data_IF_376196672375
#
_entry.id   IF_376196672375
#
_cell.length_a   1.000
_cell.length_b   1.000
_cell.length_c   1.000
_cell.angle_alpha   90.00
_cell.angle_beta   90.00
_cell.angle_gamma   90.00
#
_symmetry.space_group_name_H-M   'P 1'
#
loop_
_entity.id
_entity.type
_entity.pdbx_description
1 polymer ?
#
# COMPACT_ATOMS: atom_id res chain seq x y z
N UNK A 1 12.37 -9.85 24.32
CA UNK A 1 11.81 -9.91 23.16
C UNK A 1 11.70 -9.27 22.06
N UNK A 2 12.08 -10.56 21.01
CA UNK A 2 12.25 -9.88 19.60
C UNK A 2 11.01 -9.76 19.29
N UNK A 3 10.67 -8.24 18.63
CA UNK A 3 9.37 -8.09 17.99
C UNK A 3 9.40 -8.79 16.48
N UNK A 4 8.79 -9.87 16.70
CA UNK A 4 7.81 -10.43 15.14
C UNK A 4 7.46 -9.40 14.94
N UNK A 5 8.25 -9.32 13.49
CA UNK A 5 7.76 -8.24 12.62
C UNK A 5 7.09 -9.37 11.62
N UNK A 6 5.33 -8.95 12.10
CA UNK A 6 4.54 -9.73 11.30
C UNK A 6 4.74 -9.70 9.78
N UNK A 7 5.07 -10.85 8.46
CA UNK A 7 4.71 -11.04 7.46
C UNK A 7 3.90 -9.66 7.23
N UNK A 8 2.31 -9.95 7.33
CA UNK A 8 1.72 -8.93 7.30
C UNK A 8 1.60 -7.63 7.17
N UNK A 9 2.26 -7.15 8.59
CA UNK A 9 3.14 -5.73 8.35
C UNK A 9 3.53 -5.04 7.30
N UNK A 10 4.51 -5.92 6.86
CA UNK A 10 5.44 -6.20 5.82
C UNK A 10 5.24 -5.48 4.43
N UNK A 11 3.89 -6.46 4.40
CA UNK A 11 2.75 -6.47 3.22
C UNK A 11 1.82 -5.48 3.29
N UNK A 12 1.59 -4.75 4.50
CA UNK A 12 1.08 -3.60 4.66
C UNK A 12 1.57 -2.32 4.40
N UNK A 13 2.34 -2.05 4.91
CA UNK A 13 3.78 -1.11 4.28
C UNK A 13 3.73 -1.16 3.00
N UNK A 14 4.04 -2.12 2.27
CA UNK A 14 4.23 -2.18 1.11
C UNK A 14 2.97 -1.41 -0.08
N UNK A 15 1.99 -2.23 0.39
CA UNK A 15 0.57 -1.78 0.16
C UNK A 15 -0.04 -0.27 0.39
N UNK A 16 0.25 0.26 1.21
CA UNK A 16 -0.13 1.27 1.55
C UNK A 16 1.12 2.43 0.65
N UNK A 17 2.32 2.10 0.65
CA UNK A 17 3.05 3.17 0.15
C UNK A 17 2.64 2.97 -1.29
N UNK A 18 2.43 1.48 -1.84
CA UNK A 18 1.88 1.96 -3.55
C UNK A 18 0.70 2.52 -3.71
N UNK A 19 -0.12 2.59 -2.65
CA UNK A 19 -1.33 3.87 -2.66
C UNK A 19 -0.93 5.68 -2.56
N UNK A 20 -0.19 5.66 -2.14
CA UNK A 20 0.44 6.88 -1.96
C UNK A 20 0.94 7.11 -3.04
N UNK A 21 1.81 6.40 -3.62
CA UNK A 21 2.81 6.56 -4.82
C UNK A 21 1.18 6.97 -5.86
N UNK A 22 0.21 6.13 -5.86
CA UNK A 22 -0.26 6.03 -7.42
C UNK A 22 -1.44 7.58 -6.90
N UNK A 23 -1.70 7.73 -6.16
CA UNK A 23 -2.27 9.02 -5.18
C UNK A 23 -1.13 10.17 -5.64
N UNK A 24 -0.43 10.05 -6.06
CA UNK A 24 0.90 11.42 -5.99
C UNK A 24 1.02 12.14 -4.78
N UNK A 25 0.94 11.31 -3.36
CA UNK A 25 0.54 12.00 -2.57
C UNK A 25 2.36 11.82 -1.58
N UNK A 26 2.67 13.10 -1.16
CA UNK A 26 3.77 12.97 -0.01
C UNK A 26 3.58 11.93 1.46
N UNK A 27 4.80 11.06 1.50
CA UNK A 27 4.56 10.12 2.36
C UNK A 27 5.97 10.04 3.22
N UNK A 28 6.12 9.89 4.32
CA UNK A 28 6.47 9.66 5.09
C UNK A 28 6.89 8.02 5.68
N UNK A 29 8.13 7.16 4.63
CA UNK A 29 8.20 5.75 4.73
C UNK A 29 8.57 5.40 6.28
N UNK A 30 9.61 6.42 7.35
CA UNK A 30 9.86 6.00 8.49
C UNK A 30 8.34 5.78 9.15
N UNK A 31 7.78 6.87 9.26
CA UNK A 31 6.60 7.20 10.01
C UNK A 31 5.62 5.87 9.67
N UNK A 32 5.46 5.48 8.78
CA UNK A 32 4.47 4.24 8.09
C UNK A 32 5.02 2.90 8.80
N UNK A 33 6.59 2.80 8.09
CA UNK A 33 6.75 1.41 9.12
C UNK A 33 6.90 1.87 10.91
N UNK A 34 7.32 3.02 11.35
CA UNK A 34 6.68 2.86 12.59
C UNK A 34 5.66 2.89 13.01
N UNK A 35 4.29 2.64 12.36
CA UNK A 35 3.03 2.78 13.04
C UNK A 35 2.25 2.15 11.42
N UNK A 36 2.37 0.82 11.64
CA UNK A 36 1.66 -0.15 10.98
C UNK A 36 0.02 0.10 11.06
N UNK A 37 -0.63 0.56 12.16
CA UNK A 37 -2.02 0.60 11.90
C UNK A 37 -2.18 1.89 10.65
N UNK A 38 -1.70 2.99 10.86
CA UNK A 38 -1.60 4.04 9.88
C UNK A 38 -1.85 3.27 8.26
N UNK A 39 -0.76 2.20 8.15
CA UNK A 39 -0.52 1.77 7.20
C UNK A 39 -2.08 0.72 6.20
N UNK A 40 -2.47 0.24 7.40
CA UNK A 40 -3.62 -0.52 7.72
C UNK A 40 -5.23 0.36 7.24
N UNK A 41 -5.17 1.86 7.70
CA UNK A 41 -6.12 2.56 7.47
C UNK A 41 -5.90 2.65 5.81
N UNK A 42 -4.71 3.22 5.55
CA UNK A 42 -4.48 4.01 4.37
C UNK A 42 -4.99 2.44 3.03
N UNK A 43 -4.80 1.50 3.72
CA UNK A 43 -5.46 0.22 2.70
C UNK A 43 -6.80 0.36 2.81
N UNK A 44 -7.63 0.50 3.65
CA UNK A 44 -8.67 0.37 4.02
C UNK A 44 -9.89 1.62 3.03
N UNK A 45 -9.14 2.14 3.84
CA UNK A 45 -9.58 3.93 3.00
C UNK A 45 -9.21 3.44 1.38
N UNK A 46 -7.99 3.55 0.77
CA UNK A 46 -7.85 3.78 -0.32
C UNK A 46 -7.62 2.69 -1.32
N UNK A 47 -7.46 1.23 -0.56
CA UNK A 47 -7.37 0.11 -1.89
C UNK A 47 -8.52 0.04 -1.80
N UNK A 48 -10.13 0.17 -1.46
CA UNK A 48 -11.31 0.23 -2.50
C UNK A 48 -11.19 0.84 -4.07
N UNK A 49 -10.04 1.91 -3.88
CA UNK A 49 -10.02 2.80 -5.43
C UNK A 49 -9.26 1.67 -6.12
N UNK A 50 -8.13 1.00 -5.35
CA UNK A 50 -7.48 -0.35 -6.06
C UNK A 50 -7.98 -1.64 -6.44
N UNK A 51 -9.10 -1.27 -5.80
CA UNK A 51 -9.76 -3.05 -6.12
C UNK A 51 -10.64 -2.84 -7.47
N UNK A 52 -10.81 -1.76 -7.83
CA UNK A 52 -11.13 -1.98 -9.00
C UNK A 52 -10.06 -2.02 -10.12
N UNK A 53 -9.96 -3.24 -10.45
CA UNK A 53 -8.93 -3.44 -11.54
C UNK A 53 -8.67 -2.53 -12.27
N UNK A 54 -7.61 -1.83 -12.67
CA UNK A 54 -7.29 -1.46 -13.89
C UNK A 54 -7.58 -2.33 -15.08
N UNK A 55 -8.76 -1.37 -15.66
CA UNK A 55 -8.83 -1.92 -16.85
C UNK A 55 -7.65 -2.61 -17.74
N UNK A 56 -7.39 -4.13 -17.62
CA UNK A 56 -6.19 -4.52 -18.44
C UNK A 56 -6.11 -4.04 -20.15
N UNK A 57 -4.97 -3.11 -19.99
CA UNK A 57 -4.15 -2.07 -20.73
C UNK A 57 -3.27 -3.91 -21.15
N UNK A 58 -4.26 -4.86 -21.93
CA UNK A 58 -3.38 -5.56 -22.65
C UNK A 58 -3.61 -4.54 -23.72
N UNK A 59 -2.06 -3.87 -23.93
CA UNK A 59 -1.55 -3.17 -25.09
C UNK A 59 -1.20 -4.30 -26.30
N UNK A 60 -1.54 -4.21 -27.10
CA UNK A 60 -1.38 -4.47 -28.84
C UNK A 60 -0.45 -5.38 -28.76
N UNK A 61 -0.79 -6.66 -28.91
CA UNK A 61 0.00 -7.40 -29.61
C UNK A 61 -0.88 -7.37 -31.02
N UNK A 62 -0.31 -6.87 -31.81
CA UNK A 62 -1.01 -6.94 -32.94
C UNK A 62 0.40 -7.56 -34.08
#
# INVERSE_FOLDING_TARGET
MGKVIDITDILALRKAVRILELLDKDYDYDVLKAHPNICREIIVLFGKELDKPENSKNEYLS
#
